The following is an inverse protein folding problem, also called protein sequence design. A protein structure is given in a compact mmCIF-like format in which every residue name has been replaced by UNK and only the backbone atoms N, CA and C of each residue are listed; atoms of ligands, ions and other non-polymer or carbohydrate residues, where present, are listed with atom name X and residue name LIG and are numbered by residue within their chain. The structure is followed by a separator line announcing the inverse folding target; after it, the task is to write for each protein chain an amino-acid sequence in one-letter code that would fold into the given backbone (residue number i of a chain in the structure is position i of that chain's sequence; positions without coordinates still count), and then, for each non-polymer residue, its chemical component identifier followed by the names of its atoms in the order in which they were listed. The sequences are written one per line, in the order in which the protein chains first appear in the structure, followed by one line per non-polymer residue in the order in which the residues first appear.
data_IF_492195021628
#
_entry.id   IF_492195021628
#
_cell.length_a   1.000
_cell.length_b   1.000
_cell.length_c   1.000
_cell.angle_alpha   90.00
_cell.angle_beta   90.00
_cell.angle_gamma   90.00
#
_symmetry.space_group_name_H-M   'P 1'
#
loop_
_entity.id
_entity.type
_entity.pdbx_description
1 polymer ?
#
# COMPACT_ATOMS: atom_id res chain seq x y z
N UNK A 1 24.18 10.64 3.76
CA UNK A 1 23.08 9.73 3.33
C UNK A 1 22.91 8.68 4.82
N UNK A 2 21.95 8.35 5.41
CA UNK A 2 21.08 7.97 6.94
C UNK A 2 21.07 6.96 6.81
N UNK A 3 21.72 6.04 7.67
CA UNK A 3 21.68 4.67 7.92
C UNK A 3 20.75 4.11 7.58
N UNK A 4 19.21 4.34 7.55
CA UNK A 4 18.60 3.88 6.89
C UNK A 4 18.52 4.08 5.08
N UNK A 5 19.00 4.98 4.54
CA UNK A 5 18.93 5.53 3.04
C UNK A 5 19.70 4.08 2.99
N UNK A 6 20.83 4.11 3.35
CA UNK A 6 22.00 3.05 2.81
C UNK A 6 21.74 1.73 3.00
N UNK A 7 20.68 0.82 4.27
CA UNK A 7 20.07 -0.05 4.23
C UNK A 7 19.23 -0.39 2.97
N UNK A 8 17.94 1.40 2.44
CA UNK A 8 17.02 1.03 2.14
C UNK A 8 17.26 0.79 0.26
N UNK A 9 18.38 1.29 0.05
CA UNK A 9 19.73 1.40 -1.14
C UNK A 9 19.97 -0.13 -1.50
N UNK A 10 20.20 -0.62 -0.44
CA UNK A 10 21.18 -2.31 -0.69
C UNK A 10 19.86 -3.02 -0.79
N UNK A 11 18.88 -2.88 -0.03
CA UNK A 11 17.74 -3.89 -0.27
C UNK A 11 16.94 -3.72 -1.80
N UNK A 12 17.15 -2.32 -2.22
CA UNK A 12 16.83 -2.18 -3.45
C UNK A 12 17.04 -2.81 -4.67
N UNK A 13 18.79 -2.63 -4.21
CA UNK A 13 19.53 -3.21 -5.80
C UNK A 13 19.32 -4.70 -4.92
N UNK A 14 19.24 -5.29 -4.00
CA UNK A 14 19.23 -6.70 -3.89
C UNK A 14 17.86 -7.43 -4.37
N UNK A 15 17.06 -6.47 -4.35
CA UNK A 15 15.68 -6.72 -4.92
C UNK A 15 15.82 -6.82 -6.61
N UNK A 16 16.07 -5.94 -7.20
CA UNK A 16 16.47 -6.21 -8.47
C UNK A 16 17.43 -7.06 -8.72
N UNK A 17 18.36 -7.44 -8.03
CA UNK A 17 19.20 -8.63 -8.76
C UNK A 17 18.68 -9.90 -8.34
N UNK A 18 18.36 -10.33 -7.36
CA UNK A 18 17.20 -11.28 -7.24
C UNK A 18 15.83 -11.46 -6.48
N UNK A 19 14.82 -11.12 -7.82
CA UNK A 19 13.55 -10.74 -7.38
C UNK A 19 12.69 -12.21 -6.86
N UNK A 20 13.44 -12.44 -7.49
CA UNK A 20 12.54 -14.07 -6.04
C UNK A 20 13.01 -14.11 -4.53
N UNK A 21 14.52 -13.64 -4.28
CA UNK A 21 14.63 -13.39 -3.12
C UNK A 21 14.77 -12.45 -2.28
N UNK A 22 13.80 -11.34 -2.98
CA UNK A 22 13.56 -10.34 -2.30
C UNK A 22 12.61 -10.34 -1.16
N UNK A 23 12.60 -9.59 0.04
CA UNK A 23 11.34 -9.96 0.43
C UNK A 23 10.20 -9.55 -0.04
N UNK A 24 9.21 -10.75 0.51
CA UNK A 24 7.96 -10.01 -0.15
C UNK A 24 6.93 -9.14 0.11
N UNK A 25 7.61 -8.19 1.06
CA UNK A 25 7.24 -7.18 1.76
C UNK A 25 7.41 -5.98 1.15
N UNK A 26 8.42 -5.85 -0.38
CA UNK A 26 8.62 -4.47 -0.40
C UNK A 26 7.93 -3.96 -1.77
N UNK A 27 7.17 -2.89 -2.28
CA UNK A 27 7.07 -2.49 -3.07
C UNK A 27 7.68 -1.63 -3.64
N UNK A 28 8.46 -1.83 -4.68
CA UNK A 28 9.45 -0.25 -5.19
C UNK A 28 8.42 0.20 -6.30
N UNK A 29 8.26 1.51 -6.28
CA UNK A 29 7.16 1.81 -7.49
C UNK A 29 8.04 3.00 -7.72
N UNK A 30 8.15 3.39 -9.08
CA UNK A 30 8.41 4.69 -9.96
C UNK A 30 7.01 5.72 -10.71
N UNK A 31 7.07 6.34 -9.55
CA UNK A 31 6.56 7.61 -9.86
C UNK A 31 7.22 8.64 -10.23
N UNK A 32 6.56 9.58 -11.32
CA UNK A 32 6.61 11.14 -11.54
C UNK A 32 6.26 11.48 -9.88
N UNK A 33 6.75 12.72 -10.09
CA UNK A 33 6.29 13.71 -8.31
C UNK A 33 5.17 13.55 -8.06
N UNK A 34 4.27 13.70 -9.48
CA UNK A 34 3.05 14.46 -9.76
C UNK A 34 2.13 13.32 -9.34
N UNK A 35 2.56 11.90 -9.43
CA UNK A 35 1.78 11.16 -9.79
C UNK A 35 1.61 10.62 -8.21
N UNK A 36 2.72 10.50 -7.62
CA UNK A 36 2.68 9.75 -5.95
C UNK A 36 1.22 10.51 -4.90
N UNK A 37 1.26 12.05 -4.87
CA UNK A 37 1.05 12.90 -4.10
C UNK A 37 -0.81 12.54 -4.31
N UNK A 38 -1.08 12.16 -5.67
CA UNK A 38 -2.37 11.60 -5.94
C UNK A 38 -3.01 10.54 -5.83
N UNK A 39 -2.01 9.53 -5.33
CA UNK A 39 -1.87 8.28 -4.62
C UNK A 39 -2.06 8.13 -4.00
N UNK A 40 -1.25 8.51 -3.10
CA UNK A 40 -0.59 8.33 -1.42
C UNK A 40 -1.29 10.14 -0.38
N UNK A 41 -2.18 10.41 -0.98
CA UNK A 41 -2.86 11.27 -0.18
C UNK A 41 -2.70 10.87 1.59
N UNK A 42 -3.24 11.65 2.05
CA UNK A 42 -3.13 11.64 4.14
C UNK A 42 -4.11 10.10 4.28
N UNK A 43 -5.46 10.72 3.67
CA UNK A 43 -6.21 10.16 3.79
C UNK A 43 -6.25 8.18 3.30
N UNK A 44 -5.70 8.36 1.79
CA UNK A 44 -5.03 7.01 1.99
C UNK A 44 -4.30 5.97 2.31
N UNK A 45 -3.22 7.01 2.99
CA UNK A 45 -2.23 6.57 4.05
C UNK A 45 -2.57 6.03 5.11
N UNK A 46 -3.64 6.45 5.66
CA UNK A 46 -4.62 5.80 6.47
C UNK A 46 -5.23 4.55 6.53
N UNK A 47 -6.00 4.74 5.62
CA UNK A 47 -6.70 3.14 4.85
C UNK A 47 -5.62 2.21 4.99
N UNK A 48 -4.68 2.87 4.34
CA UNK A 48 -3.40 1.38 4.74
C UNK A 48 -3.12 1.15 5.97
N UNK A 49 -3.17 1.95 6.81
CA UNK A 49 -2.27 1.57 8.06
C UNK A 49 -3.35 0.88 9.17
N UNK A 50 -4.81 1.46 9.19
CA UNK A 50 -5.87 0.68 9.61
C UNK A 50 -6.24 -0.79 8.98
N UNK A 51 -5.66 -0.66 7.70
CA UNK A 51 -5.84 -2.31 7.16
C UNK A 51 -4.64 -3.13 7.48
N UNK A 52 -3.36 -2.83 7.43
CA UNK A 52 -2.08 -3.63 8.14
C UNK A 52 -2.47 -3.46 9.93
N UNK A 53 -2.89 -2.76 10.49
CA UNK A 53 -3.00 -2.94 11.85
C UNK A 53 -4.69 -3.53 12.52
N UNK A 54 -5.30 -3.75 12.11
CA UNK A 54 -6.76 -4.03 12.24
C UNK A 54 -7.39 -5.24 11.92
N UNK A 55 -6.50 -5.49 10.15
CA UNK A 55 -7.12 -6.50 9.30
C UNK A 55 -8.30 -6.77 9.53
N UNK A 56 -9.51 -5.63 8.75
CA UNK A 56 -10.44 -5.83 8.96
C UNK A 56 -10.97 -6.73 7.54
N UNK A 57 -11.64 -7.64 8.36
CA UNK A 57 -12.42 -8.72 6.90
C UNK A 57 -13.59 -7.97 6.12
N UNK A 58 -14.02 -6.74 6.15
CA UNK A 58 -15.11 -6.40 4.99
C UNK A 58 -14.54 -5.23 5.23
N UNK A 59 -14.83 -4.43 3.82
CA UNK A 59 -15.27 -3.05 3.86
C UNK A 59 -16.02 -2.07 4.82
N UNK A 60 -17.28 -2.64 5.40
CA UNK A 60 -17.88 -2.46 6.20
C UNK A 60 -17.37 -2.41 7.72
N UNK A 61 -16.76 -3.63 7.76
CA UNK A 61 -15.68 -2.96 9.08
C UNK A 61 -14.53 -1.98 9.15
N UNK A 62 -13.95 -2.04 7.64
CA UNK A 62 -12.84 -0.88 8.04
C UNK A 62 -14.02 0.63 7.92
N UNK A 63 -15.31 0.78 7.32
CA UNK A 63 -15.59 2.09 7.50
C UNK A 63 -15.95 2.39 8.85
N UNK A 64 -16.69 1.27 9.14
CA UNK A 64 -16.61 1.12 10.82
C UNK A 64 -15.53 1.82 11.60
N UNK A 65 -14.62 1.27 11.58
CA UNK A 65 -13.27 1.86 12.19
C UNK A 65 -12.47 3.39 11.86
N UNK A 66 -12.42 3.40 10.61
CA UNK A 66 -12.37 4.80 10.02
C UNK A 66 -13.34 6.15 10.54
N UNK A 67 -14.40 5.77 10.38
CA UNK A 67 -15.86 6.84 10.95
C UNK A 67 -15.89 6.83 9.65
N UNK A 68 -15.97 6.59 8.47
CA UNK A 68 -16.22 7.68 7.50
C UNK A 68 -16.96 6.59 6.32
N UNK A 69 -17.66 7.38 5.19
CA UNK A 69 -18.95 7.11 4.90
C UNK A 69 -18.47 5.96 3.55
N UNK A 70 -18.96 4.98 3.25
CA UNK A 70 -18.82 3.83 2.82
C UNK A 70 -18.03 4.05 1.15
N UNK A 71 -19.04 4.71 0.67
CA UNK A 71 -18.39 5.50 -0.69
C UNK A 71 -17.03 6.28 -0.81
N UNK A 72 -17.27 6.94 -0.39
CA UNK A 72 -15.81 7.94 0.33
C UNK A 72 -14.49 6.35 -0.01
N UNK A 73 -14.67 5.52 1.20
CA UNK A 73 -13.49 4.54 1.57
C UNK A 73 -13.79 3.72 0.20
N UNK A 74 -14.63 3.21 -0.05
CA UNK A 74 -14.77 2.26 -1.54
C UNK A 74 -13.92 3.22 -3.10
N UNK A 75 -13.88 4.52 -3.12
CA UNK A 75 -13.03 5.25 -4.08
C UNK A 75 -11.64 5.17 -3.71
N UNK A 76 -11.41 5.11 -2.65
CA UNK A 76 -9.95 4.96 -2.33
C UNK A 76 -9.14 3.97 -2.17
N UNK A 77 -9.93 2.48 -1.58
CA UNK A 77 -9.59 1.31 -1.61
C UNK A 77 -9.58 1.34 -3.28
N UNK A 78 -10.25 1.64 -4.25
CA UNK A 78 -10.43 1.65 -5.54
C UNK A 78 -8.80 2.16 -6.36
N UNK A 79 -8.56 3.24 -5.68
CA UNK A 79 -7.46 3.73 -6.10
C UNK A 79 -6.13 3.15 -5.74
N UNK A 80 -5.86 2.96 -4.50
CA UNK A 80 -4.99 2.09 -3.83
C UNK A 80 -4.51 1.06 -4.68
N UNK A 81 -5.94 -0.02 -4.74
CA UNK A 81 -6.10 -1.35 -6.22
C UNK A 81 -5.68 -1.13 -7.12
N UNK A 82 -5.73 0.20 -8.17
CA UNK A 82 -5.69 0.37 -8.81
C UNK A 82 -4.08 0.26 -9.43
N UNK A 83 -3.35 1.26 -8.27
CA UNK A 83 -2.18 1.19 -8.30
C UNK A 83 -1.19 -0.29 -7.86
N UNK A 84 -1.57 -1.53 -7.35
CA UNK A 84 -1.18 -2.75 -6.78
C UNK A 84 -0.79 -2.08 -5.62
N UNK A 85 -1.47 -1.12 -4.48
CA UNK A 85 -1.35 -0.93 -3.17
C UNK A 85 -2.02 -2.10 -2.38
N UNK A 86 -3.03 -2.39 -2.79
CA UNK A 86 -3.95 -3.45 -1.52
C UNK A 86 -4.46 -4.37 -3.13
N UNK A 87 -4.90 -5.68 -2.50
CA UNK A 87 -5.64 -6.19 -3.54
C UNK A 87 -7.44 -6.55 -2.63
N UNK A 88 -8.50 -7.67 -2.94
CA UNK A 88 -8.93 -7.67 -2.79
C UNK A 88 -9.51 -8.90 -2.68
N UNK A 89 -9.63 -9.80 -1.71
CA UNK A 89 -10.22 -11.03 -1.17
C UNK A 89 -11.37 -11.22 -1.22
N UNK A 90 -11.80 -12.30 -1.87
CA UNK A 90 -13.56 -12.67 -1.82
C UNK A 90 -13.78 -13.91 -1.18
N UNK A 91 -14.76 -13.76 -0.17
CA UNK A 91 -15.30 -14.66 0.41
C UNK A 91 -16.74 -14.92 0.23
N UNK A 92 -17.09 -15.41 -0.44
CA UNK A 92 -18.66 -15.42 -1.16
C UNK A 92 -18.88 -14.17 -1.51
N UNK A 93 -20.13 -12.95 -0.70
CA UNK A 93 -20.40 -12.02 -0.93
C UNK A 93 -19.75 -10.88 -0.32
N UNK A 94 -18.65 -11.39 0.54
CA UNK A 94 -17.81 -10.68 0.97
C UNK A 94 -16.81 -10.17 0.45
N UNK A 95 -16.03 -8.61 0.17
CA UNK A 95 -15.37 -8.39 -0.28
C UNK A 95 -13.85 -8.03 1.07
N UNK A 96 -12.92 -8.72 1.25
CA UNK A 96 -11.94 -7.95 2.22
C UNK A 96 -11.04 -7.68 1.40
N UNK A 97 -10.10 -6.00 1.61
CA UNK A 97 -9.12 -5.75 1.53
C UNK A 97 -8.45 -5.93 2.28
N UNK A 98 -7.18 -6.21 1.53
CA UNK A 98 -5.70 -6.85 2.03
C UNK A 98 -4.44 -5.98 0.92
N UNK A 99 -3.52 -5.47 2.23
CA UNK A 99 -2.35 -4.97 2.08
C UNK A 99 -1.37 -5.97 1.63
N UNK A 100 -0.70 -6.29 0.07
CA UNK A 100 0.13 -7.65 -0.15
C UNK A 100 1.59 -6.82 0.36
N UNK A 101 1.52 -5.53 0.51
CA UNK A 101 2.95 -5.05 0.76
C UNK A 101 3.31 -4.33 2.01
N UNK A 102 4.01 -4.53 2.78
CA UNK A 102 3.76 -3.27 4.22
C UNK A 102 4.92 -2.10 4.39
N UNK A 103 6.21 -2.28 3.44
CA UNK A 103 7.24 -1.32 3.05
C UNK A 103 6.80 -0.81 1.36
N UNK A 104 6.25 0.39 1.46
CA UNK A 104 6.61 1.39 -0.32
C UNK A 104 8.19 1.77 -0.10
N UNK A 105 8.25 1.34 -0.73
CA UNK A 105 9.96 2.82 -0.95
C UNK A 105 9.39 3.49 -2.72
N UNK A 106 10.11 4.64 -2.49
CA UNK A 106 9.95 5.24 -3.40
C UNK A 106 11.22 5.77 -3.77
N UNK A 107 12.27 5.53 -4.59
CA UNK A 107 13.48 5.96 -5.51
C UNK A 107 12.73 7.66 -5.74
N UNK A 108 13.89 8.64 -5.46
CA UNK A 108 14.01 9.98 -6.12
C UNK A 108 14.51 9.97 -7.02
N UNK A 109 14.75 9.15 -8.10
CA UNK A 109 15.47 9.40 -9.28
C UNK A 109 15.62 10.42 -9.91
N UNK A 110 16.44 11.90 -9.58
CA UNK A 110 16.50 12.77 -10.57
C UNK A 110 16.84 12.92 -12.54
#
# INVERSE_FOLDING_TARGET
MDKIDKMMSKMIDYAIEKPKSAPNRILVINFSKSGIEKVLTPSRVEILRVILNNKPKTVGKLTAILKRPKESVSRDLRMLSNYGLLSFTHSGREKTPKVEKDIITMPLTI
#
